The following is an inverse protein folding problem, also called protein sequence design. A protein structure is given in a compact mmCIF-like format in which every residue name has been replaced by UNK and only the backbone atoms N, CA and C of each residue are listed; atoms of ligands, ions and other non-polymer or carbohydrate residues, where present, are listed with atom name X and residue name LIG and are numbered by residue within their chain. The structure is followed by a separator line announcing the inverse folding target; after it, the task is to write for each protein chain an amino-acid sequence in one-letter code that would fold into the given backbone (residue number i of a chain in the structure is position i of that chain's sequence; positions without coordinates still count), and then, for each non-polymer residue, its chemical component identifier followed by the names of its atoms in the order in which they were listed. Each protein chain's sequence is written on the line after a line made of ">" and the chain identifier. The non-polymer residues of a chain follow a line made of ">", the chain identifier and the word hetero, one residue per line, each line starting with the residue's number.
data_IF_125213088938
#
_entry.id   IF_125213088938
#
_cell.length_a   1.000
_cell.length_b   1.000
_cell.length_c   1.000
_cell.angle_alpha   90.00
_cell.angle_beta   90.00
_cell.angle_gamma   90.00
#
_symmetry.space_group_name_H-M   'P 1'
#
loop_
_entity.id
_entity.type
_entity.pdbx_description
1 polymer ?
#
# COMPACT_ATOMS: atom_id res chain seq x y z
N UNK A 1 -17.40 19.20 -1.03
CA UNK A 1 -16.67 18.44 0.39
C UNK A 1 -15.73 18.19 0.27
N UNK A 2 -14.19 18.64 0.46
CA UNK A 2 -13.05 18.42 0.54
C UNK A 2 -12.85 17.28 1.40
N UNK A 3 -12.40 16.16 0.92
CA UNK A 3 -12.04 14.76 1.92
C UNK A 3 -10.54 15.17 2.21
N UNK A 4 -10.56 15.18 3.66
CA UNK A 4 -9.40 14.98 4.38
C UNK A 4 -8.73 13.49 4.28
N UNK A 5 -7.78 13.82 3.40
CA UNK A 5 -7.09 12.97 2.85
C UNK A 5 -5.31 12.95 3.95
N UNK A 6 -5.71 12.12 4.51
CA UNK A 6 -4.41 11.93 5.33
C UNK A 6 -3.22 10.92 4.78
N UNK A 7 -2.44 11.24 4.10
CA UNK A 7 -1.44 10.20 2.94
C UNK A 7 -0.35 9.55 3.79
N UNK A 8 0.24 8.57 3.55
CA UNK A 8 1.37 7.75 4.66
C UNK A 8 2.47 7.24 3.36
N UNK A 9 3.30 7.69 3.70
CA UNK A 9 4.74 7.15 2.81
C UNK A 9 5.05 5.96 3.14
N UNK A 10 5.54 5.13 2.12
CA UNK A 10 5.54 3.32 2.21
C UNK A 10 6.53 3.21 1.39
N UNK A 11 8.04 3.11 1.77
CA UNK A 11 9.42 2.29 1.22
C UNK A 11 9.06 1.05 1.26
N UNK A 12 9.48 1.08 -0.27
CA UNK A 12 9.96 -0.21 -0.84
C UNK A 12 11.30 -0.20 -1.39
N UNK A 13 11.97 -0.79 -1.13
CA UNK A 13 13.72 -0.84 -1.43
C UNK A 13 14.18 0.89 -1.66
N UNK A 14 14.15 1.23 -2.46
CA UNK A 14 14.37 2.68 -2.83
C UNK A 14 13.34 3.48 -3.48
N UNK A 15 12.40 3.03 -3.44
CA UNK A 15 11.28 3.83 -3.88
C UNK A 15 10.17 3.95 -3.00
N UNK A 16 10.09 5.23 -2.61
CA UNK A 16 8.95 6.01 -1.65
C UNK A 16 7.53 5.85 -2.30
N UNK A 17 6.50 5.27 -2.12
CA UNK A 17 5.02 5.80 -2.37
C UNK A 17 4.07 6.38 -1.54
N UNK A 18 3.25 6.89 -1.84
CA UNK A 18 2.07 7.40 -1.07
C UNK A 18 1.01 6.35 -1.14
N UNK A 19 0.29 6.47 0.49
CA UNK A 19 -1.00 5.42 0.45
C UNK A 19 -2.13 6.12 1.23
N UNK A 20 -3.30 6.78 0.90
CA UNK A 20 -4.27 7.09 1.90
C UNK A 20 -4.54 6.24 3.10
N UNK A 21 -4.66 6.76 4.15
CA UNK A 21 -5.09 6.38 5.76
C UNK A 21 -5.78 5.46 5.52
N UNK A 22 -7.21 6.00 4.99
CA UNK A 22 -8.81 5.77 5.23
C UNK A 22 -8.39 4.47 4.90
N UNK A 23 -7.47 3.87 3.87
CA UNK A 23 -7.56 2.34 3.14
C UNK A 23 -6.59 1.50 4.05
N UNK A 24 -6.44 2.00 5.17
CA UNK A 24 -5.16 1.06 5.99
C UNK A 24 -6.34 0.73 7.19
N UNK A 25 -6.68 -0.37 7.98
CA UNK A 25 -6.92 -0.54 8.96
C UNK A 25 -6.27 -0.42 9.95
N UNK A 26 -5.06 -0.93 9.79
CA UNK A 26 -3.72 -1.13 10.92
C UNK A 26 -2.98 -1.30 10.10
N UNK A 27 -1.70 -0.28 11.16
CA UNK A 27 -0.74 -0.97 10.81
C UNK A 27 0.40 -1.06 11.78
N UNK A 28 1.08 -2.37 11.73
CA UNK A 28 1.64 -3.29 12.71
C UNK A 28 3.08 -3.92 12.10
N UNK A 29 4.02 -4.49 12.96
CA UNK A 29 5.15 -5.49 12.79
C UNK A 29 4.53 -6.63 12.49
N UNK A 30 4.24 -7.39 11.57
CA UNK A 30 3.89 -9.13 11.51
C UNK A 30 5.17 -9.71 11.09
N UNK A 31 5.12 -11.19 11.80
CA UNK A 31 6.08 -12.27 11.29
C UNK A 31 4.98 -12.65 10.36
N UNK A 32 5.64 -12.82 8.97
CA UNK A 32 5.44 -13.60 7.87
C UNK A 32 5.46 -15.33 8.58
N UNK A 33 5.87 -15.93 8.84
CA UNK A 33 5.81 -17.04 9.66
C UNK A 33 5.26 -17.48 10.70
N UNK A 34 4.80 -16.85 11.32
CA UNK A 34 3.70 -16.18 12.41
C UNK A 34 2.51 -15.61 12.21
N UNK A 35 1.70 -15.24 11.31
CA UNK A 35 0.75 -14.26 10.57
C UNK A 35 -0.05 -14.09 11.95
N UNK A 36 -0.74 -13.41 12.19
CA UNK A 36 -1.54 -12.66 13.28
C UNK A 36 -3.20 -13.02 12.94
N UNK A 37 -4.02 -13.54 13.52
CA UNK A 37 -5.46 -13.64 12.89
C UNK A 37 -6.18 -12.18 12.85
N UNK A 38 -7.39 -12.09 11.93
CA UNK A 38 -8.18 -10.77 11.23
C UNK A 38 -9.03 -11.11 12.75
N UNK A 39 -9.91 -9.63 12.46
CA UNK A 39 -10.99 -9.47 13.69
C UNK A 39 -12.16 -10.78 13.87
N UNK A 40 -12.13 -11.89 12.47
CA UNK A 40 -13.11 -13.21 12.54
C UNK A 40 -12.04 -14.16 12.77
N UNK A 41 -10.88 -14.24 13.59
CA UNK A 41 -10.30 -15.00 13.87
C UNK A 41 -9.28 -15.97 13.20
N UNK A 42 -9.37 -15.76 11.23
CA UNK A 42 -8.49 -16.24 10.41
C UNK A 42 -6.89 -15.68 10.44
N UNK A 43 -6.40 -16.66 9.71
CA UNK A 43 -5.07 -15.87 10.07
C UNK A 43 -5.19 -14.80 8.47
N UNK A 44 -4.36 -14.02 8.71
CA UNK A 44 -4.14 -12.84 7.99
C UNK A 44 -2.97 -13.39 6.65
N UNK A 45 -3.32 -13.00 4.87
CA UNK A 45 -2.83 -13.37 3.88
C UNK A 45 -2.05 -12.26 4.09
N UNK A 46 -0.51 -12.60 4.36
CA UNK A 46 0.71 -11.81 4.38
C UNK A 46 1.22 -12.02 2.83
N UNK A 47 1.44 -10.46 1.93
CA UNK A 47 2.20 -10.73 0.74
C UNK A 47 2.94 -9.38 0.79
N UNK A 48 4.24 -9.81 0.17
CA UNK A 48 5.13 -8.74 0.10
C UNK A 48 4.62 -7.93 -1.09
N UNK A 49 4.68 -6.42 -0.71
CA UNK A 49 4.27 -5.48 -1.37
C UNK A 49 5.48 -5.02 -2.39
N UNK A 50 6.67 -4.81 -2.09
CA UNK A 50 7.76 -4.82 -3.04
C UNK A 50 7.80 -5.40 -4.37
N UNK A 51 7.97 -6.99 -4.36
CA UNK A 51 8.03 -7.76 -5.54
C UNK A 51 7.04 -7.81 -6.42
N UNK A 52 5.63 -7.49 -5.99
CA UNK A 52 4.51 -6.94 -6.79
C UNK A 52 4.72 -6.05 -7.62
N UNK A 53 5.14 -4.94 -7.52
CA UNK A 53 5.28 -3.63 -7.73
C UNK A 53 6.71 -3.77 -8.62
N UNK A 54 7.69 -4.66 -8.52
CA UNK A 54 8.90 -5.00 -9.55
C UNK A 54 10.25 -4.35 -8.29
N UNK A 55 10.06 -4.51 -7.40
CA UNK A 55 11.22 -3.74 -6.32
C UNK A 55 11.66 -5.24 -6.22
N UNK A 56 13.02 -5.51 -6.62
CA UNK A 56 13.38 -6.66 -6.20
C UNK A 56 13.25 -6.70 -4.66
N UNK A 57 13.39 -8.43 -4.04
CA UNK A 57 13.27 -8.84 -2.83
C UNK A 57 14.72 -8.19 -2.35
N UNK A 58 14.84 -7.91 -0.94
CA UNK A 58 15.98 -7.38 -0.23
C UNK A 58 16.17 -8.25 0.50
N UNK A 59 17.09 -8.79 1.71
CA UNK A 59 17.49 -9.76 2.86
C UNK A 59 16.24 -9.12 3.57
N UNK A 60 15.31 -9.76 4.56
CA UNK A 60 14.58 -9.60 5.11
C UNK A 60 14.50 -9.99 6.79
N UNK A 61 14.37 -8.62 7.54
CA UNK A 61 14.41 -9.13 8.97
C UNK A 61 13.33 -9.94 9.05
N UNK A 62 13.09 -10.66 10.34
CA UNK A 62 11.85 -11.42 10.25
C UNK A 62 10.62 -10.85 11.06
N UNK A 63 10.25 -9.52 11.38
CA UNK A 63 9.13 -9.06 11.67
C UNK A 63 9.31 -8.08 10.20
N UNK A 64 7.87 -7.44 9.99
CA UNK A 64 8.36 -6.66 9.15
C UNK A 64 6.90 -5.36 9.34
N UNK A 65 7.22 -4.40 8.87
CA UNK A 65 5.67 -3.33 8.89
C UNK A 65 4.72 -4.07 7.79
N UNK A 66 3.84 -3.54 8.21
CA UNK A 66 2.67 -4.09 7.52
C UNK A 66 1.68 -2.99 7.56
N UNK A 67 1.03 -3.07 6.06
CA UNK A 67 -0.07 -2.27 5.84
C UNK A 67 -1.59 -3.28 6.23
N UNK A 68 -2.33 -3.33 7.75
CA UNK A 68 -3.34 -4.25 6.79
C UNK A 68 -4.53 -3.79 6.64
N UNK A 69 -5.21 -3.79 5.39
CA UNK A 69 -6.38 -3.39 4.60
C UNK A 69 -7.61 -4.66 4.93
N UNK A 70 -8.39 -4.07 5.60
CA UNK A 70 -9.22 -5.26 5.56
C UNK A 70 -10.18 -4.87 4.37
N UNK A 71 -10.50 -6.15 3.85
CA UNK A 71 -11.70 -5.90 2.79
C UNK A 71 -13.27 -6.96 3.37
N UNK A 72 -14.09 -7.20 2.41
CA UNK A 72 -15.56 -7.51 3.29
C UNK A 72 -15.74 -8.67 4.36
N UNK A 73 -14.89 -9.41 4.67
CA UNK A 73 -15.12 -10.97 4.70
C UNK A 73 -13.83 -11.10 5.52
N UNK A 74 -12.28 -10.33 4.72
CA UNK A 74 -10.82 -11.13 5.23
C UNK A 74 -9.87 -9.98 5.39
N UNK A 75 -9.26 -9.90 6.45
CA UNK A 75 -8.15 -8.86 6.05
C UNK A 75 -6.37 -9.11 5.47
N UNK A 76 -5.97 -8.20 4.66
CA UNK A 76 -4.89 -8.32 4.22
C UNK A 76 -3.11 -7.75 4.86
N UNK A 77 -2.25 -8.80 4.91
CA UNK A 77 -1.12 -7.98 5.55
C UNK A 77 -0.39 -7.69 3.87
N UNK A 78 -0.26 -6.22 3.56
CA UNK A 78 1.01 -6.03 2.75
C UNK A 78 2.11 -5.28 3.00
N UNK A 79 2.93 -6.49 3.29
CA UNK A 79 4.39 -5.88 4.03
C UNK A 79 5.25 -5.20 3.19
N UNK A 80 5.98 -4.62 4.02
CA UNK A 80 6.48 -3.22 3.28
C UNK A 80 7.57 -2.78 4.30
N UNK A 81 8.80 -2.04 3.73
CA UNK A 81 10.21 -1.95 4.59
C UNK A 81 9.35 -0.80 5.31
N UNK A 82 9.31 0.29 5.00
CA UNK A 82 8.64 1.50 6.19
C UNK A 82 7.94 1.96 5.73
N UNK A 83 7.03 2.48 6.75
CA UNK A 83 6.16 3.75 6.79
C UNK A 83 6.56 4.85 7.16
N UNK A 84 6.40 6.07 6.78
CA UNK A 84 6.21 7.22 7.43
C UNK A 84 5.26 8.37 7.55
N UNK A 85 4.87 8.79 8.06
CA UNK A 85 3.72 10.43 7.96
C UNK A 85 4.08 11.20 7.26
N UNK A 86 3.34 11.49 5.95
CA UNK A 86 3.92 12.79 5.32
C UNK A 86 3.36 13.65 5.61
N UNK A 87 3.51 15.07 5.88
CA UNK A 87 3.39 16.25 6.22
C UNK A 87 3.45 16.82 4.32
N UNK A 88 2.40 16.98 4.16
CA UNK A 88 1.52 17.33 2.77
C UNK A 88 1.10 19.15 3.06
N UNK A 89 1.78 19.76 2.72
CA UNK A 89 1.38 20.99 2.59
C UNK A 89 -0.01 21.10 1.78
N UNK A 90 -1.00 22.05 2.75
CA UNK A 90 -2.54 22.11 2.07
C UNK A 90 -3.17 20.62 1.73
N UNK A 91 -4.73 20.67 1.63
CA UNK A 91 -4.97 19.26 1.01
C UNK A 91 -4.53 19.16 -0.39
N UNK A 92 -3.66 17.66 -0.33
CA UNK A 92 -2.88 17.15 -1.64
C UNK A 92 -3.83 17.43 -2.77
N UNK A 93 -4.10 18.14 -3.52
CA UNK A 93 -4.89 17.23 -4.73
C UNK A 93 -4.18 16.05 -5.61
N UNK A 94 -5.21 14.71 -5.81
CA UNK A 94 -4.79 14.26 -6.45
C UNK A 94 -5.03 14.03 -7.83
N UNK A 95 -3.83 13.83 -8.75
CA UNK A 95 -3.89 13.44 -10.12
C UNK A 95 -3.93 12.58 -10.36
N UNK A 96 -5.21 12.15 -11.00
CA UNK A 96 -5.01 11.12 -11.80
C UNK A 96 -3.83 10.89 -12.72
N UNK A 97 -3.95 9.57 -12.68
CA UNK A 97 -3.09 8.70 -13.98
C UNK A 97 -3.84 9.13 -15.43
N UNK A 98 -3.00 9.71 -16.14
CA UNK A 98 -3.83 9.93 -17.43
C UNK A 98 -3.95 8.63 -18.17
N UNK A 99 -5.22 8.64 -19.12
CA UNK A 99 -5.51 7.52 -19.72
C UNK A 99 -4.45 6.47 -20.14
N UNK A 100 -3.32 7.35 -20.95
CA UNK A 100 -2.44 6.45 -21.48
C UNK A 100 -1.35 5.75 -20.77
N UNK A 101 -0.98 6.56 -19.78
CA UNK A 101 -0.47 5.93 -18.39
C UNK A 101 -1.23 4.51 -18.08
N UNK A 102 -2.19 4.61 -17.33
CA UNK A 102 -3.18 3.46 -17.26
C UNK A 102 -3.30 2.62 -17.97
N UNK A 103 -3.42 2.44 -18.98
CA UNK A 103 -3.20 1.16 -19.99
C UNK A 103 -1.90 0.65 -20.24
N UNK A 104 -0.85 1.81 -19.72
CA UNK A 104 0.68 0.86 -19.97
C UNK A 104 1.04 0.16 -18.51
N UNK A 105 0.25 0.70 -17.49
CA UNK A 105 0.57 -0.14 -16.46
C UNK A 105 0.18 -1.44 -16.19
N UNK A 106 1.32 -2.79 -15.81
CA UNK A 106 1.24 -3.94 -16.14
C UNK A 106 -0.46 -4.35 -15.48
N UNK A 107 -0.58 -3.43 -14.23
CA UNK A 107 -1.89 -3.70 -13.20
C UNK A 107 -2.35 -2.52 -12.77
N UNK A 108 -3.94 -2.19 -12.43
CA UNK A 108 -4.57 -0.54 -12.00
C UNK A 108 -4.00 -1.15 -10.98
N UNK A 109 -2.99 -0.22 -9.98
CA UNK A 109 -2.95 -0.63 -8.58
C UNK A 109 -2.39 1.19 -8.07
N UNK A 110 -2.82 1.72 -9.45
CA UNK A 110 -2.21 3.35 -8.85
C UNK A 110 -3.36 4.12 -8.58
N UNK A 111 -4.17 5.04 -7.86
CA UNK A 111 -4.77 5.94 -7.74
C UNK A 111 -4.61 6.97 -8.66
N UNK A 112 -3.19 7.23 -8.48
CA UNK A 112 -2.72 8.75 -8.87
C UNK A 112 -1.32 9.20 -8.04
N UNK A 113 -1.12 10.52 -8.44
CA UNK A 113 0.02 10.69 -7.52
C UNK A 113 -0.38 12.42 -6.84
N UNK A 114 0.84 12.65 -6.28
CA UNK A 114 0.21 14.08 -5.85
C UNK A 114 2.18 14.56 -5.78
N UNK A 115 1.91 15.70 -5.20
CA UNK A 115 3.38 16.85 -5.38
C UNK A 115 3.63 16.43 -3.95
N UNK A 116 4.83 15.65 -3.58
CA UNK A 116 5.42 16.05 -2.74
C UNK A 116 7.13 16.45 -3.13
N UNK A 117 7.44 17.34 -2.00
CA UNK A 117 8.77 17.49 -2.23
C UNK A 117 9.19 18.10 -3.58
N UNK A 118 8.36 18.80 -3.75
CA UNK A 118 8.76 19.28 -5.23
C UNK A 118 8.56 18.13 -6.41
N UNK A 119 8.13 16.70 -5.92
CA UNK A 119 8.37 15.93 -6.96
C UNK A 119 7.34 14.71 -7.25
N UNK A 120 6.85 14.07 -8.14
CA UNK A 120 5.79 13.32 -8.79
C UNK A 120 5.80 12.49 -7.27
N UNK A 121 4.66 12.02 -6.43
CA UNK A 121 4.57 10.66 -5.41
C UNK A 121 3.68 10.07 -5.98
N UNK A 122 3.74 8.90 -6.50
CA UNK A 122 2.50 8.08 -6.88
C UNK A 122 2.36 7.02 -5.16
N UNK A 123 0.81 7.74 -5.51
CA UNK A 123 -0.30 6.61 -4.59
C UNK A 123 -1.15 5.48 -5.13
N UNK A 124 -0.52 5.00 -4.15
CA UNK A 124 -0.90 3.16 -4.18
C UNK A 124 -2.38 2.95 -4.17
N UNK A 125 -3.23 1.79 -4.72
CA UNK A 125 -4.56 1.90 -4.64
C UNK A 125 -4.30 0.18 -3.41
N UNK A 126 -4.46 0.27 -2.40
CA UNK A 126 -4.11 -0.79 -1.51
C UNK A 126 -5.65 -1.44 -1.33
N UNK A 127 -6.65 -1.32 -1.79
CA UNK A 127 -8.00 -1.94 -1.76
C UNK A 127 -7.72 -2.89 -3.07
N UNK A 128 -8.03 -1.97 -4.24
CA UNK A 128 -7.62 -2.82 -5.56
C UNK A 128 -6.30 -4.45 -5.26
N UNK A 129 -4.98 -3.33 -4.49
CA UNK A 129 -3.98 -4.56 -4.38
C UNK A 129 -4.32 -5.67 -3.28
N UNK A 130 -5.11 -5.29 -2.17
CA UNK A 130 -5.54 -6.58 -1.68
C UNK A 130 -6.32 -7.14 -2.08
N UNK A 131 -7.43 -6.82 -2.86
CA UNK A 131 -8.00 -7.71 -3.57
C UNK A 131 -7.83 -8.67 -4.41
N UNK A 132 -6.81 -8.23 -5.61
CA UNK A 132 -5.91 -8.92 -6.18
C UNK A 132 -5.33 -10.19 -5.64
N UNK A 133 -4.38 -9.90 -4.27
CA UNK A 133 -3.68 -10.31 -3.80
C UNK A 133 -4.61 -11.56 -2.99
N UNK A 134 -5.97 -11.50 -2.62
CA UNK A 134 -6.96 -12.13 -2.50
C UNK A 134 -7.32 -13.39 -3.53
N UNK A 135 -7.48 -13.03 -4.51
CA UNK A 135 -8.17 -13.56 -5.32
C UNK A 135 -7.17 -14.68 -6.09
N UNK A 136 -5.92 -14.36 -5.58
CA UNK A 136 -4.69 -14.81 -6.50
C UNK A 136 -4.30 -14.40 -7.68
N UNK A 137 -4.60 -13.24 -8.08
CA UNK A 137 -4.36 -12.62 -9.56
C UNK A 137 -2.68 -11.75 -9.23
N UNK A 138 -1.97 -12.14 -8.31
CA UNK A 138 -0.78 -11.48 -8.30
C UNK A 138 0.44 -12.21 -8.51
#
# INVERSE_FOLDING_TARGET
>A
MPSDYRILGVTLGPTLFGVVQSQVETVGLVDPADPPADMHGRSLVCRELGPMLGTPPQPLPTRRHALIVALRRRSVALLIDRIDSLYLENQPEIQMLAPLLAQRLARPWFLGAVIYQDAPLLLLDLRRIATDVMIGAV
#
